data_IF_977927722122
#
_entry.id   IF_977927722122
#
_cell.length_a   1.000
_cell.length_b   1.000
_cell.length_c   1.000
_cell.angle_alpha   90.00
_cell.angle_beta   90.00
_cell.angle_gamma   90.00
#
_symmetry.space_group_name_H-M   'P 1'
#
loop_
_entity.id
_entity.type
_entity.pdbx_description
1 polymer ?
#
# COMPACT_ATOMS: atom_id res chain seq x y z
N UNK A 1 -5.31 -4.22 7.99
CA UNK A 1 -5.37 -2.93 9.13
C UNK A 1 -4.67 -3.14 10.34
N UNK A 2 -4.55 -4.52 10.89
CA UNK A 2 -4.00 -4.70 12.36
C UNK A 2 -2.67 -4.93 11.91
N UNK A 3 -1.92 -5.43 10.52
CA UNK A 3 -0.47 -5.26 10.61
C UNK A 3 -0.06 -3.95 10.21
N UNK A 4 -0.44 -3.00 10.13
CA UNK A 4 0.02 -1.62 9.50
C UNK A 4 -0.28 -0.58 10.55
N UNK A 5 -1.47 -0.79 11.67
CA UNK A 5 -1.79 -0.20 12.91
C UNK A 5 -0.71 -0.81 14.32
N UNK A 6 -0.56 -1.78 14.36
CA UNK A 6 0.26 -2.54 15.30
C UNK A 6 2.15 -2.55 14.77
N UNK A 7 2.79 -2.27 13.72
CA UNK A 7 4.15 -2.44 13.04
C UNK A 7 4.67 -1.14 13.10
N UNK A 8 5.69 -0.92 13.98
CA UNK A 8 6.59 -0.19 14.44
C UNK A 8 7.04 0.73 13.28
N UNK A 9 7.41 0.31 11.81
CA UNK A 9 7.64 1.26 10.85
C UNK A 9 6.59 1.54 10.16
N UNK A 10 4.98 1.24 10.43
CA UNK A 10 3.89 2.11 9.99
C UNK A 10 3.47 3.01 10.72
N UNK A 11 3.19 2.25 12.12
CA UNK A 11 2.08 3.56 13.10
C UNK A 11 2.11 4.64 13.05
N UNK A 12 3.23 5.49 13.12
CA UNK A 12 3.11 6.72 13.08
C UNK A 12 3.33 7.50 11.57
N UNK A 13 3.43 6.93 10.53
CA UNK A 13 2.86 7.16 9.54
C UNK A 13 1.33 6.93 9.06
N UNK A 14 0.44 5.90 9.67
CA UNK A 14 -0.75 5.64 10.18
C UNK A 14 -1.98 7.04 10.46
N UNK A 15 -0.85 7.35 11.85
CA UNK A 15 -1.44 8.25 12.36
C UNK A 15 -1.24 9.67 12.10
N UNK A 16 -0.12 10.02 11.13
CA UNK A 16 -0.11 11.56 10.39
C UNK A 16 -1.19 11.04 9.38
N UNK A 17 -1.39 9.97 8.39
CA UNK A 17 -2.43 9.72 7.43
C UNK A 17 -3.97 9.94 8.34
N UNK A 18 -4.76 8.84 9.42
CA UNK A 18 -5.21 9.51 9.68
C UNK A 18 -5.81 10.88 10.29
N UNK A 19 -4.67 11.34 10.93
CA UNK A 19 -5.06 12.67 11.18
C UNK A 19 -4.95 14.02 9.85
N UNK A 20 -4.83 13.59 8.71
CA UNK A 20 -4.77 14.69 7.53
C UNK A 20 -6.11 14.12 6.71
N UNK A 21 -6.87 12.67 6.87
CA UNK A 21 -8.04 12.64 6.86
C UNK A 21 -9.58 12.97 8.21
N UNK A 22 -8.79 13.01 8.88
CA UNK A 22 -10.04 13.39 9.96
C UNK A 22 -10.21 12.33 10.69
N UNK A 23 -9.57 11.07 10.47
CA UNK A 23 -10.34 10.07 10.89
C UNK A 23 -9.60 9.92 11.96
N UNK A 24 -10.32 8.90 13.62
CA UNK A 24 -9.30 8.50 14.67
C UNK A 24 -8.39 7.24 14.08
N UNK A 25 -7.63 7.69 14.59
CA UNK A 25 -6.49 7.05 14.83
C UNK A 25 -6.68 5.28 15.37
N UNK A 26 -7.91 4.72 15.44
CA UNK A 26 -8.32 3.38 15.67
C UNK A 26 -8.50 2.47 14.72
N UNK A 27 -8.71 1.45 14.90
CA UNK A 27 -8.66 0.03 13.81
C UNK A 27 -10.04 0.15 13.34
N UNK A 28 -11.17 0.41 14.19
CA UNK A 28 -12.70 0.40 13.89
C UNK A 28 -12.76 1.33 13.45
N UNK A 29 -12.48 3.06 13.63
CA UNK A 29 -12.77 3.91 12.55
C UNK A 29 -11.76 4.14 11.33
N UNK A 30 -10.80 3.59 11.38
CA UNK A 30 -10.32 3.39 10.31
C UNK A 30 -10.88 2.85 8.97
N UNK A 31 -11.38 1.37 9.57
CA UNK A 31 -12.11 0.47 8.88
C UNK A 31 -13.38 1.02 8.62
N UNK A 32 -14.34 1.47 9.08
CA UNK A 32 -15.20 1.92 8.51
C UNK A 32 -15.46 3.17 7.26
N UNK A 33 -14.36 4.35 7.57
CA UNK A 33 -13.97 4.93 6.73
C UNK A 33 -13.15 4.36 5.33
N UNK A 34 -12.62 3.23 5.61
CA UNK A 34 -12.37 2.72 3.90
C UNK A 34 -12.80 2.86 3.23
N UNK A 35 -14.54 2.59 3.44
CA UNK A 35 -15.29 2.62 2.14
C UNK A 35 -15.68 3.43 1.67
N UNK A 36 -15.50 4.93 2.11
CA UNK A 36 -15.46 5.92 1.52
C UNK A 36 -14.63 7.09 1.53
N UNK A 37 -13.43 6.96 2.06
CA UNK A 37 -12.39 7.56 1.88
C UNK A 37 -10.94 7.08 1.17
N UNK A 38 -11.17 7.26 -0.87
CA UNK A 38 -10.47 6.36 -1.24
C UNK A 38 -8.82 6.82 -0.84
N UNK A 39 -9.02 8.18 -0.73
CA UNK A 39 -7.05 8.66 -0.01
C UNK A 39 -6.61 8.06 0.96
N UNK A 40 -8.12 7.50 1.77
CA UNK A 40 -7.22 6.55 3.09
C UNK A 40 -6.88 5.29 2.59
N UNK A 41 -7.84 4.91 2.16
CA UNK A 41 -7.75 3.70 1.55
C UNK A 41 -6.47 2.99 0.49
N UNK A 42 -6.32 4.57 -0.06
CA UNK A 42 -4.76 3.87 -0.90
C UNK A 42 -3.65 4.61 0.26
N UNK A 43 -3.77 5.26 1.07
CA UNK A 43 -2.76 5.38 1.77
C UNK A 43 -2.27 4.42 2.96
N UNK A 44 -3.52 3.66 3.58
CA UNK A 44 -3.29 2.52 4.19
C UNK A 44 -2.73 1.27 3.58
N UNK A 45 -3.37 1.21 2.60
CA UNK A 45 -2.65 0.26 1.12
C UNK A 45 -1.19 0.46 1.06
N UNK A 46 -0.76 1.77 0.52
CA UNK A 46 0.62 1.78 0.37
C UNK A 46 1.24 1.51 1.67
N UNK A 47 1.31 2.04 2.86
CA UNK A 47 1.98 1.79 4.26
C UNK A 47 2.64 0.13 3.96
N UNK A 48 1.54 -0.78 3.89
CA UNK A 48 2.18 -2.19 3.48
C UNK A 48 3.33 -2.46 3.52
N UNK A 49 4.68 -1.16 2.41
CA UNK A 49 5.58 -1.34 1.98
C UNK A 49 6.34 -1.10 3.06
N UNK A 50 5.92 -0.55 3.97
CA UNK A 50 6.82 -0.02 5.38
C UNK A 50 6.65 -1.53 6.28
N UNK A 51 5.88 -1.91 6.08
CA UNK A 51 5.70 -3.80 7.28
C UNK A 51 6.52 -4.61 6.58
N UNK A 52 7.53 -4.38 5.20
CA UNK A 52 8.40 -5.33 4.51
C UNK A 52 9.71 -4.96 4.33
N UNK A 53 10.56 -5.73 4.91
CA UNK A 53 12.04 -5.66 5.52
C UNK A 53 12.90 -5.47 4.43
N UNK A 54 12.15 -5.59 3.22
CA UNK A 54 13.21 -5.80 1.75
C UNK A 54 13.15 -4.11 1.55
N UNK A 55 14.35 -3.79 0.58
CA UNK A 55 14.22 -2.83 -0.25
C UNK A 55 13.11 -2.75 -1.52
N UNK A 56 12.49 -1.61 -1.89
CA UNK A 56 12.08 -1.39 -3.07
C UNK A 56 12.67 -1.79 -4.17
N UNK A 57 12.24 -2.50 -5.34
CA UNK A 57 12.96 -2.86 -6.43
C UNK A 57 12.76 -1.33 -7.28
N UNK A 58 13.83 -1.69 -8.26
CA UNK A 58 14.20 -0.04 -8.97
C UNK A 58 12.91 -0.39 -10.07
N UNK A 59 12.61 1.17 -10.34
CA UNK A 59 11.55 1.67 -11.35
C UNK A 59 12.24 0.84 -12.54
N UNK A 60 11.30 -0.13 -13.53
CA UNK A 60 11.45 -0.69 -14.69
C UNK A 60 11.70 -2.62 -14.12
N UNK A 61 12.17 -2.89 -12.97
CA UNK A 61 11.89 -4.27 -12.46
C UNK A 61 10.85 -4.66 -12.74
N UNK A 62 10.17 -5.32 -13.22
CA UNK A 62 8.08 -5.58 -13.62
C UNK A 62 8.27 -6.82 -12.54
N UNK A 63 9.11 -7.86 -12.89
CA UNK A 63 9.31 -9.13 -11.81
C UNK A 63 9.82 -9.10 -10.27
N UNK A 64 10.15 -7.83 -10.02
CA UNK A 64 10.62 -7.55 -8.44
C UNK A 64 9.41 -6.69 -7.46
N UNK A 65 8.88 -5.96 -9.00
CA UNK A 65 8.34 -5.39 -8.13
C UNK A 65 6.22 -6.24 -8.09
N UNK A 66 6.18 -7.40 -9.28
CA UNK A 66 5.34 -8.68 -8.63
C UNK A 66 5.52 -8.72 -7.54
N UNK A 67 6.82 -9.42 -7.51
CA UNK A 67 7.19 -10.41 -6.19
C UNK A 67 6.99 -9.66 -5.00
N UNK A 68 7.19 -8.04 -5.11
CA UNK A 68 6.70 -7.13 -4.21
C UNK A 68 4.95 -7.22 -3.51
N UNK A 69 4.42 -7.09 -4.22
CA UNK A 69 2.85 -6.87 -4.91
C UNK A 69 2.38 -8.15 -3.99
N UNK A 70 2.99 -9.39 -4.39
CA UNK A 70 2.50 -10.68 -4.08
C UNK A 70 2.57 -10.83 -2.48
N UNK A 71 3.62 -10.12 -2.31
CA UNK A 71 4.28 -10.72 -0.59
C UNK A 71 3.59 -9.87 0.49
N UNK A 72 3.26 -8.65 -0.02
CA UNK A 72 2.69 -7.60 0.86
C UNK A 72 1.49 -7.49 0.63
N UNK A 73 0.71 -7.53 -0.61
CA UNK A 73 -0.99 -7.64 -0.44
C UNK A 73 -0.91 -8.81 -0.54
N UNK A 74 -0.51 -9.95 -1.07
CA UNK A 74 -1.42 -11.36 -0.61
C UNK A 74 -2.33 -11.78 -1.21
N UNK A 75 -3.24 -11.45 -2.43
CA UNK A 75 -4.36 -10.95 -3.24
C UNK A 75 -4.89 -12.52 -3.54
N UNK A 76 -6.09 -12.30 -2.91
CA UNK A 76 -7.02 -14.17 -3.24
C UNK A 76 -6.69 -14.00 -4.48
N UNK A 77 -6.80 -13.89 -5.30
CA UNK A 77 -6.57 -13.53 -7.25
C UNK A 77 -5.69 -12.80 -7.47
N UNK A 78 -4.57 -13.23 -7.88
CA UNK A 78 -3.70 -12.53 -8.67
C UNK A 78 -3.87 -12.46 -10.02
N UNK A 79 -3.78 -11.48 -10.96
CA UNK A 79 -3.54 -11.07 -12.62
C UNK A 79 -2.21 -11.14 -13.25
N UNK A 80 -1.83 -12.54 -13.19
CA UNK A 80 -0.07 -11.82 -13.58
C UNK A 80 -0.08 -11.34 -14.80
N UNK A 81 -0.99 -12.08 -15.28
CA UNK A 81 -0.91 -11.71 -17.07
C UNK A 81 -1.40 -9.88 -17.80
N UNK A 82 -2.35 -9.76 -16.87
CA UNK A 82 -2.32 -8.09 -17.09
C UNK A 82 -1.30 -7.08 -16.47
N UNK A 83 -0.24 -7.79 -15.22
CA UNK A 83 0.39 -7.08 -14.68
C UNK A 83 1.95 -6.30 -15.23
N UNK A 84 2.28 -6.53 -16.23
CA UNK A 84 3.14 -6.12 -17.03
C UNK A 84 2.97 -4.57 -18.03
N UNK A 85 1.26 -4.27 -18.31
CA UNK A 85 0.97 -3.68 -18.77
C UNK A 85 0.62 -2.93 -18.25
N UNK A 86 -0.17 -2.67 -16.71
CA UNK A 86 -0.55 -2.21 -15.76
C UNK A 86 0.98 -1.97 -15.02
N UNK A 87 1.71 -2.10 -14.46
CA UNK A 87 2.79 -1.83 -14.01
C UNK A 87 3.64 -0.70 -15.41
N UNK A 88 3.96 -0.94 -16.25
CA UNK A 88 4.40 -0.07 -17.26
C UNK A 88 3.17 1.22 -17.33
N UNK A 89 2.08 1.25 -17.35
CA UNK A 89 1.47 2.58 -17.24
C UNK A 89 1.81 3.60 -15.93
N UNK A 90 1.93 2.67 -14.53
CA UNK A 90 2.21 3.02 -13.77
C UNK A 90 3.63 4.04 -13.35
N UNK A 91 4.36 2.96 -14.22
CA UNK A 91 6.06 3.76 -13.85
C UNK A 91 6.20 4.71 -14.77
N UNK A 92 5.45 5.01 -15.93
CA UNK A 92 5.47 6.12 -17.23
C UNK A 92 4.95 7.43 -15.87
N UNK A 93 4.14 7.42 -14.83
CA UNK A 93 3.39 8.12 -14.14
C UNK A 93 4.04 9.11 -12.83
N UNK A 94 5.47 8.22 -12.52
CA UNK A 94 6.36 8.11 -11.60
C UNK A 94 7.89 8.69 -12.27
N UNK A 95 8.28 8.75 -13.23
CA UNK A 95 9.43 9.29 -13.77
C UNK A 95 9.62 10.39 -14.20
N UNK A 96 10.86 10.83 -13.90
CA UNK A 96 10.86 12.55 -14.24
C UNK A 96 11.13 12.79 -15.22
#
# INVERSE_FOLDING_TARGET
MWGVSLHAASKDHLAALCKARSVACDPDAIYAALEYDDVLAAGVARLLLWTDPRALPPIGDVDAAWALYLRTWRPGKPHPNTWPDLYRQAAAQVHP
#
